data_IF_071541319221
#
_entry.id   IF_071541319221
#
_cell.length_a   1.000
_cell.length_b   1.000
_cell.length_c   1.000
_cell.angle_alpha   90.00
_cell.angle_beta   90.00
_cell.angle_gamma   90.00
#
_symmetry.space_group_name_H-M   'P 1'
#
loop_
_entity.id
_entity.type
_entity.pdbx_description
1 polymer ?
#
# COMPACT_ATOMS: atom_id res chain seq x y z
N UNK A 1 -25.18 -29.41 22.50
CA UNK A 1 -23.81 -28.81 21.97
C UNK A 1 -24.69 -27.88 21.15
N UNK A 2 -24.95 -26.86 21.29
CA UNK A 2 -25.22 -25.57 20.30
C UNK A 2 -23.54 -25.19 20.02
N UNK A 3 -24.15 -24.62 18.64
CA UNK A 3 -22.54 -24.25 17.68
C UNK A 3 -22.01 -22.76 18.78
N UNK A 4 -21.21 -22.73 18.73
CA UNK A 4 -20.56 -21.19 19.39
C UNK A 4 -21.37 -20.07 18.53
N UNK A 5 -22.12 -19.47 19.44
CA UNK A 5 -22.66 -18.07 18.18
C UNK A 5 -21.46 -17.16 17.45
N UNK A 6 -21.38 -16.82 16.64
CA UNK A 6 -21.16 -16.38 15.65
C UNK A 6 -21.25 -14.63 16.16
N UNK A 7 -20.32 -14.00 16.80
CA UNK A 7 -20.24 -12.41 16.71
C UNK A 7 -19.39 -11.93 15.71
N UNK A 8 -20.00 -12.28 14.63
CA UNK A 8 -19.19 -12.11 13.25
C UNK A 8 -20.16 -10.43 12.51
N UNK A 9 -19.66 -9.45 13.23
CA UNK A 9 -20.30 -8.27 12.30
C UNK A 9 -19.54 -8.66 11.01
N UNK A 10 -19.84 -8.57 9.73
CA UNK A 10 -19.59 -8.86 8.38
C UNK A 10 -18.42 -7.49 8.11
N UNK A 11 -17.39 -8.03 8.57
CA UNK A 11 -15.83 -7.41 8.41
C UNK A 11 -15.86 -7.28 7.03
N UNK A 12 -16.45 -7.89 6.35
CA UNK A 12 -15.59 -7.55 4.92
C UNK A 12 -16.51 -6.92 3.29
N UNK A 13 -17.61 -6.18 4.38
CA UNK A 13 -18.30 -4.70 3.62
C UNK A 13 -18.12 -3.79 4.28
N UNK A 14 -17.18 -3.02 4.93
CA UNK A 14 -16.39 -2.06 5.76
C UNK A 14 -17.86 -1.36 5.87
N UNK A 15 -17.48 -0.19 6.47
CA UNK A 15 -18.33 0.79 7.57
C UNK A 15 -19.15 1.47 6.18
N UNK A 16 -20.23 2.22 6.26
CA UNK A 16 -20.82 2.79 5.13
C UNK A 16 -20.19 4.11 5.68
N UNK A 17 -20.18 5.13 4.35
CA UNK A 17 -19.76 6.03 4.35
C UNK A 17 -20.11 7.18 5.00
N UNK A 18 -19.55 7.62 6.51
CA UNK A 18 -19.89 8.47 7.05
C UNK A 18 -19.63 9.95 6.87
N UNK A 19 -20.80 11.01 6.98
CA UNK A 19 -20.52 12.12 7.05
C UNK A 19 -18.74 12.95 6.76
N UNK A 20 -17.75 13.54 5.68
CA UNK A 20 -16.41 13.21 6.04
C UNK A 20 -16.75 14.92 5.96
N UNK A 21 -17.27 15.54 6.44
CA UNK A 21 -17.36 17.11 6.68
C UNK A 21 -16.75 18.20 7.33
N UNK A 22 -15.89 17.01 8.62
CA UNK A 22 -15.06 17.17 9.57
C UNK A 22 -14.00 16.85 9.64
N UNK A 23 -13.14 16.17 8.36
CA UNK A 23 -11.99 15.50 8.41
C UNK A 23 -10.72 16.11 8.36
N UNK A 24 -9.87 16.04 9.47
CA UNK A 24 -8.91 17.15 9.53
C UNK A 24 -7.75 17.16 8.47
N UNK A 25 -7.92 17.39 6.70
CA UNK A 25 -7.25 16.87 6.10
C UNK A 25 -6.17 17.96 6.18
N UNK A 26 -4.87 17.33 5.55
CA UNK A 26 -3.73 17.57 5.42
C UNK A 26 -2.60 18.26 6.97
N UNK A 27 -3.17 17.51 7.63
CA UNK A 27 -2.72 17.47 9.13
C UNK A 27 -2.00 16.98 9.89
N UNK A 28 -1.32 16.65 10.89
CA UNK A 28 -0.24 15.74 11.38
C UNK A 28 -1.57 15.58 12.95
N UNK A 29 -1.75 14.63 13.76
CA UNK A 29 -2.42 15.09 14.26
C UNK A 29 -1.59 13.85 15.51
N UNK A 30 -0.78 14.69 16.31
CA UNK A 30 0.63 14.43 18.11
C UNK A 30 -0.39 13.51 18.79
N UNK A 31 0.45 12.32 19.10
CA UNK A 31 -0.40 11.14 20.15
C UNK A 31 -0.20 9.69 19.73
N UNK A 32 -0.50 9.07 20.67
CA UNK A 32 -0.91 7.74 20.18
C UNK A 32 -2.03 6.99 19.34
N UNK A 33 -1.69 6.05 18.43
CA UNK A 33 -2.09 5.65 17.08
C UNK A 33 -2.94 5.44 17.34
N UNK A 34 -3.77 5.03 18.86
CA UNK A 34 -4.79 4.07 19.19
C UNK A 34 -5.67 5.09 19.52
N UNK A 35 -5.21 6.43 20.43
CA UNK A 35 -5.87 7.41 20.65
C UNK A 35 -6.43 8.24 19.53
N UNK A 36 -5.46 8.37 18.42
CA UNK A 36 -5.61 9.42 17.59
C UNK A 36 -6.71 8.90 16.45
N UNK A 37 -6.69 7.79 16.06
CA UNK A 37 -7.37 6.76 15.05
C UNK A 37 -8.88 7.13 15.66
N UNK A 38 -9.46 6.77 16.54
CA UNK A 38 -10.59 6.94 17.63
C UNK A 38 -10.99 8.06 17.54
N UNK A 39 -10.25 9.03 17.16
CA UNK A 39 -11.45 10.43 16.64
C UNK A 39 -11.68 10.42 15.19
N UNK A 40 -11.36 10.01 14.53
CA UNK A 40 -11.07 10.03 13.04
C UNK A 40 -12.68 9.18 12.99
N UNK A 41 -13.41 9.46 12.10
CA UNK A 41 -14.69 9.19 11.39
C UNK A 41 -14.35 7.92 10.45
N UNK A 42 -15.71 6.69 10.96
CA UNK A 42 -15.56 5.48 10.12
C UNK A 42 -15.82 5.71 8.83
N UNK A 43 -15.49 5.28 7.96
CA UNK A 43 -15.44 5.52 6.19
C UNK A 43 -14.96 6.55 5.58
N UNK A 44 -14.01 7.51 6.71
CA UNK A 44 -13.98 8.60 6.08
C UNK A 44 -12.49 8.90 5.14
N UNK A 45 -11.69 7.71 5.29
CA UNK A 45 -10.13 7.35 4.29
C UNK A 45 -10.50 6.58 3.16
N UNK A 46 -9.78 6.94 2.37
CA UNK A 46 -9.52 6.03 0.79
C UNK A 46 -8.57 4.92 1.20
N UNK A 47 -7.12 5.49 1.77
CA UNK A 47 -6.22 4.39 1.37
C UNK A 47 -4.94 4.81 2.47
N UNK A 48 -4.68 3.76 3.27
CA UNK A 48 -3.83 3.76 4.04
C UNK A 48 -2.23 3.13 3.68
N UNK A 49 -0.77 3.77 4.13
CA UNK A 49 0.12 4.15 3.52
C UNK A 49 0.52 3.77 4.44
N UNK A 50 1.47 2.96 4.92
CA UNK A 50 2.07 3.23 6.18
C UNK A 50 3.11 1.90 6.22
N UNK A 51 4.35 2.61 7.76
CA UNK A 51 5.34 1.42 8.18
C UNK A 51 5.71 1.70 9.64
N UNK A 52 4.89 0.51 10.05
CA UNK A 52 5.03 0.78 11.55
C UNK A 52 6.34 0.76 12.30
N UNK A 53 6.59 1.05 13.65
CA UNK A 53 7.85 0.61 13.99
C UNK A 53 7.49 -1.06 13.94
N UNK A 54 9.24 -1.53 14.01
CA UNK A 54 9.60 -2.70 13.80
C UNK A 54 9.84 -3.50 14.90
N UNK A 55 9.70 -4.90 15.31
CA UNK A 55 10.08 -5.29 16.44
C UNK A 55 11.50 -5.83 16.49
N UNK A 56 11.79 -5.05 17.58
CA UNK A 56 12.73 -5.21 18.62
C UNK A 56 14.85 -4.29 17.66
N UNK A 57 13.48 -3.39 16.84
CA UNK A 57 14.78 -3.13 15.91
C UNK A 57 15.09 -1.12 16.39
N UNK A 58 14.02 -0.83 17.08
CA UNK A 58 14.87 0.78 17.85
C UNK A 58 14.07 0.71 18.92
N UNK A 59 14.33 2.18 19.48
CA UNK A 59 13.79 2.15 20.79
C UNK A 59 13.76 4.22 20.23
N UNK A 60 12.10 4.15 20.14
CA UNK A 60 12.28 5.67 19.87
C UNK A 60 11.64 6.74 21.53
N UNK A 61 12.50 5.84 22.83
CA UNK A 61 12.11 6.61 23.94
C UNK A 61 10.59 7.02 24.55
N UNK A 62 9.55 6.41 24.00
CA UNK A 62 8.12 6.74 24.50
C UNK A 62 8.03 4.96 25.33
N UNK A 63 7.05 5.55 26.28
CA UNK A 63 6.02 3.94 26.72
C UNK A 63 5.32 3.43 25.80
N UNK A 64 4.86 4.24 25.35
CA UNK A 64 3.44 3.66 24.88
C UNK A 64 4.18 3.18 23.03
N UNK A 65 5.34 2.86 22.65
CA UNK A 65 5.76 2.76 21.21
C UNK A 65 4.88 1.19 21.06
N UNK A 66 5.26 0.98 19.64
CA UNK A 66 4.87 -0.30 18.95
C UNK A 66 6.74 -0.64 19.03
N UNK A 67 6.70 -2.12 18.79
CA UNK A 67 7.82 -2.55 18.76
C UNK A 67 9.13 -2.75 19.43
N UNK A 68 7.92 -2.40 20.80
CA UNK A 68 9.37 -2.89 22.01
C UNK A 68 9.05 -3.87 23.24
N UNK A 69 7.33 -4.44 22.53
CA UNK A 69 7.09 -5.53 23.37
C UNK A 69 8.24 -6.61 23.70
N UNK A 70 7.74 -7.63 24.73
CA UNK A 70 8.34 -8.32 25.39
C UNK A 70 8.58 -9.76 24.42
N UNK A 71 7.66 -9.91 23.42
CA UNK A 71 7.76 -10.91 21.91
C UNK A 71 7.31 -10.24 20.67
N UNK A 72 7.58 -11.37 19.79
CA UNK A 72 7.01 -11.34 18.30
C UNK A 72 5.33 -11.35 18.67
N UNK A 73 5.07 -12.16 19.32
CA UNK A 73 3.48 -12.18 19.11
C UNK A 73 2.79 -11.25 20.21
N UNK A 74 3.19 -10.30 20.97
CA UNK A 74 2.63 -8.95 21.43
C UNK A 74 2.88 -8.04 21.02
N UNK A 75 3.80 -7.83 19.92
CA UNK A 75 3.95 -7.03 18.48
C UNK A 75 2.78 -7.13 17.78
N UNK A 76 2.58 -8.51 17.04
CA UNK A 76 1.67 -8.84 16.47
C UNK A 76 0.02 -8.46 16.90
N UNK A 77 -0.38 -8.86 18.04
CA UNK A 77 -1.29 -8.29 18.87
C UNK A 77 -1.59 -6.91 18.93
N UNK A 78 -0.51 -5.65 19.09
CA UNK A 78 -0.44 -4.24 18.53
C UNK A 78 -0.87 -4.01 17.51
N UNK A 79 -0.29 -4.37 16.79
CA UNK A 79 -0.79 -4.31 15.28
C UNK A 79 -2.10 -4.83 14.86
N UNK A 80 -2.71 -6.05 14.74
CA UNK A 80 -3.84 -6.26 14.93
C UNK A 80 -4.74 -5.38 15.38
N UNK A 81 -4.54 -5.06 16.66
CA UNK A 81 -5.21 -4.09 17.44
C UNK A 81 -5.52 -2.83 16.67
N UNK A 82 -4.33 -2.54 16.10
CA UNK A 82 -3.89 -0.78 15.22
C UNK A 82 -5.22 -1.29 13.69
N UNK A 83 -4.72 -2.34 13.37
CA UNK A 83 -5.31 -2.60 11.94
C UNK A 83 -7.04 -2.84 12.31
N UNK A 84 -7.18 -3.09 13.36
CA UNK A 84 -8.75 -3.15 13.38
C UNK A 84 -9.60 -1.80 13.65
N UNK A 85 -8.83 -0.59 14.28
CA UNK A 85 -9.57 0.44 13.76
C UNK A 85 -9.21 1.48 12.61
N UNK A 86 -8.32 0.94 11.81
CA UNK A 86 -8.10 1.27 10.67
C UNK A 86 -9.25 0.48 9.46
N UNK A 87 -9.68 -0.37 9.82
CA UNK A 87 -10.53 -1.14 9.11
C UNK A 87 -12.11 -0.28 9.30
N UNK A 88 -12.44 0.09 10.49
CA UNK A 88 -12.87 0.87 10.52
C UNK A 88 -12.84 2.48 9.79
N UNK A 89 -11.85 3.44 9.99
CA UNK A 89 -11.29 4.38 9.15
C UNK A 89 -11.43 4.13 7.88
N UNK A 90 -11.00 2.96 7.13
CA UNK A 90 -11.04 2.79 6.26
C UNK A 90 -12.52 2.63 5.15
N UNK A 91 -12.93 3.53 4.06
CA UNK A 91 -13.90 3.22 3.15
C UNK A 91 -13.73 1.91 2.11
N UNK A 92 -15.07 1.05 2.11
CA UNK A 92 -15.09 -0.02 2.02
C UNK A 92 -14.47 -0.67 0.75
N UNK A 93 -14.27 0.31 -0.24
CA UNK A 93 -13.46 0.11 -1.13
C UNK A 93 -12.07 0.39 -1.14
N UNK A 94 -11.72 0.93 0.07
CA UNK A 94 -10.48 1.25 0.17
C UNK A 94 -9.50 0.27 0.46
N UNK A 95 -8.01 0.86 0.94
CA UNK A 95 -7.09 -0.50 0.68
C UNK A 95 -6.09 0.00 1.98
N UNK A 96 -5.07 -1.23 2.20
CA UNK A 96 -3.95 -0.85 3.33
C UNK A 96 -2.68 -1.10 2.62
N UNK A 97 -1.91 -0.81 2.24
CA UNK A 97 -0.12 -0.67 2.40
C UNK A 97 0.52 -0.56 3.68
N UNK A 98 0.94 -1.78 3.72
CA UNK A 98 1.61 -2.15 5.24
C UNK A 98 3.21 -2.46 4.96
N UNK A 99 4.40 -1.74 5.00
CA UNK A 99 5.48 -1.95 4.76
C UNK A 99 5.90 -2.81 5.95
N UNK A 100 6.84 -3.52 6.13
CA UNK A 100 7.28 -4.85 6.77
C UNK A 100 8.39 -4.94 7.40
N UNK A 101 9.63 -4.93 7.84
CA UNK A 101 10.86 -5.38 7.86
C UNK A 101 10.69 -6.71 9.12
N UNK A 102 11.56 -7.66 8.37
CA UNK A 102 11.90 -8.91 9.88
C UNK A 102 13.15 -8.63 10.63
N UNK A 103 12.79 -9.09 11.51
CA UNK A 103 14.12 -9.82 12.75
C UNK A 103 14.50 -10.81 12.94
N UNK A 104 15.87 -10.91 13.55
CA UNK A 104 16.12 -12.34 14.31
C UNK A 104 16.26 -12.26 15.76
N UNK A 105 15.86 -13.68 16.16
CA UNK A 105 15.68 -14.09 17.29
C UNK A 105 17.01 -14.13 18.11
N UNK A 106 17.19 -13.09 19.20
CA UNK A 106 18.46 -13.39 19.61
C UNK A 106 18.26 -14.35 21.07
N UNK A 107 17.08 -14.88 21.09
CA UNK A 107 16.86 -15.54 22.74
C UNK A 107 15.28 -16.39 22.57
N UNK A 108 14.87 -17.13 22.83
CA UNK A 108 13.81 -18.01 22.81
C UNK A 108 12.67 -16.92 23.36
N UNK A 109 12.59 -16.40 24.05
CA UNK A 109 11.79 -15.44 24.70
C UNK A 109 11.10 -14.58 23.74
N UNK A 110 11.86 -14.47 22.63
CA UNK A 110 11.78 -13.27 21.45
C UNK A 110 10.46 -13.64 20.51
N UNK A 111 9.86 -15.48 20.90
CA UNK A 111 9.06 -16.22 19.90
C UNK A 111 9.69 -16.75 18.95
N UNK A 112 10.91 -16.86 18.48
CA UNK A 112 11.58 -17.84 17.84
C UNK A 112 12.49 -18.35 18.30
N UNK A 113 13.25 -19.51 17.90
CA UNK A 113 14.67 -20.01 18.48
C UNK A 113 15.39 -19.27 17.87
N UNK A 114 17.08 -19.05 18.74
CA UNK A 114 17.75 -17.74 18.40
C UNK A 114 18.74 -18.41 16.95
N UNK A 115 18.81 -16.98 16.62
CA UNK A 115 19.34 -17.23 14.93
C UNK A 115 18.19 -17.61 14.10
N UNK A 116 17.31 -17.70 14.34
CA UNK A 116 15.81 -17.86 13.49
C UNK A 116 15.22 -16.44 12.73
N UNK A 117 14.85 -16.03 11.83
CA UNK A 117 13.35 -14.68 11.46
C UNK A 117 12.63 -15.11 12.46
N UNK A 118 12.15 -14.36 13.15
CA UNK A 118 10.48 -14.03 13.80
C UNK A 118 9.57 -14.42 13.28
N UNK A 119 9.59 -14.10 11.49
CA UNK A 119 8.50 -14.37 10.95
C UNK A 119 7.51 -13.12 11.29
N UNK A 120 8.36 -12.15 11.64
CA UNK A 120 6.91 -11.09 12.30
C UNK A 120 5.88 -10.42 11.43
N UNK A 121 6.47 -10.12 10.27
CA UNK A 121 5.67 -9.76 9.13
C UNK A 121 4.55 -10.90 8.47
N UNK A 122 4.86 -12.19 8.56
CA UNK A 122 4.55 -13.18 7.93
C UNK A 122 3.22 -13.66 9.12
N UNK A 123 3.91 -13.24 10.16
CA UNK A 123 2.68 -13.42 11.87
C UNK A 123 2.08 -12.37 11.66
N UNK A 124 1.85 -11.27 11.20
CA UNK A 124 1.08 -10.10 10.83
C UNK A 124 -0.01 -10.22 10.05
N UNK A 125 0.88 -10.71 8.79
CA UNK A 125 -0.36 -11.31 7.63
C UNK A 125 -1.46 -11.67 7.92
N UNK A 126 -0.64 -12.86 8.79
CA UNK A 126 -1.70 -14.64 8.81
C UNK A 126 -2.30 -13.60 9.86
N UNK A 127 -2.86 -13.22 11.06
CA UNK A 127 -3.21 -12.35 12.09
C UNK A 127 -4.11 -11.41 11.18
N UNK A 128 -4.18 -10.43 10.40
CA UNK A 128 -4.88 -9.80 9.77
C UNK A 128 -5.49 -10.34 8.70
N UNK A 129 -5.27 -11.84 8.10
CA UNK A 129 -6.18 -12.05 7.27
C UNK A 129 -7.41 -13.18 8.23
N UNK A 130 -6.85 -13.65 9.54
CA UNK A 130 -7.79 -14.18 10.49
C UNK A 130 -8.68 -13.35 10.79
N UNK A 131 -8.45 -11.98 11.09
CA UNK A 131 -9.18 -10.88 11.26
C UNK A 131 -10.27 -9.87 10.16
N UNK A 132 -10.47 -10.82 8.54
CA UNK A 132 -11.05 -10.38 7.82
C UNK A 132 -10.37 -9.50 6.83
N UNK A 133 -9.61 -9.23 6.66
CA UNK A 133 -8.76 -8.44 5.84
C UNK A 133 -8.25 -9.45 4.52
N UNK A 134 -8.50 -9.11 3.36
CA UNK A 134 -7.88 -9.88 1.75
C UNK A 134 -6.54 -9.23 1.67
N UNK A 135 -5.32 -10.28 1.83
CA UNK A 135 -4.10 -10.22 1.17
C UNK A 135 -4.31 -10.38 -0.51
N UNK A 136 -4.30 -9.06 -1.01
CA UNK A 136 -4.45 -9.31 -2.37
C UNK A 136 -2.87 -9.66 -2.77
N UNK A 137 -1.75 -8.75 -2.47
CA UNK A 137 -0.33 -9.28 -2.38
C UNK A 137 0.59 -8.96 -1.94
N UNK A 138 1.64 -9.65 -1.84
CA UNK A 138 2.88 -9.76 -0.91
C UNK A 138 3.84 -8.90 -2.12
N UNK A 139 4.27 -7.45 -1.71
CA UNK A 139 5.18 -7.18 -2.87
C UNK A 139 6.43 -6.67 -2.07
N UNK A 140 7.65 -7.41 -2.59
CA UNK A 140 8.91 -7.38 -2.91
C UNK A 140 9.66 -6.04 -2.90
N UNK A 141 9.97 -5.25 -1.61
CA UNK A 141 10.63 -4.09 -1.80
C UNK A 141 12.19 -4.06 -1.87
N UNK A 142 12.76 -4.37 -3.04
CA UNK A 142 13.89 -4.96 -3.18
C UNK A 142 15.43 -3.64 -3.26
N UNK A 143 16.06 -3.71 -1.96
CA UNK A 143 16.64 -2.58 -1.85
C UNK A 143 18.10 -2.73 -2.85
N UNK A 144 18.17 -1.46 -3.18
CA UNK A 144 19.68 -1.47 -4.45
C UNK A 144 20.92 -0.63 -3.89
N UNK A 145 20.65 -0.71 -2.90
CA UNK A 145 21.72 0.14 -1.06
C UNK A 145 21.77 -0.06 -0.07
N UNK A 146 21.38 -1.76 0.23
CA UNK A 146 21.13 -2.09 1.55
C UNK A 146 21.93 -1.63 2.42
N UNK A 147 21.44 -1.51 3.87
CA UNK A 147 23.01 -1.41 4.85
C UNK A 147 23.71 -2.77 4.59
N UNK A 148 24.79 -2.94 5.06
CA UNK A 148 26.00 -3.77 4.82
C UNK A 148 25.73 -4.98 6.23
N UNK A 149 25.72 -5.79 6.61
CA UNK A 149 25.56 -6.80 7.76
C UNK A 149 26.56 -8.03 7.61
N UNK A 150 27.42 -7.25 9.12
CA UNK A 150 28.96 -8.30 9.67
C UNK A 150 28.28 -9.46 9.53
N UNK A 151 27.69 -10.10 9.16
CA UNK A 151 27.64 -11.56 9.68
C UNK A 151 27.64 -12.94 8.50
N UNK A 152 28.24 -14.02 9.09
CA UNK A 152 29.33 -14.78 8.46
C UNK A 152 28.60 -16.27 8.30
N UNK A 153 27.22 -16.52 8.96
CA UNK A 153 26.50 -17.49 8.85
C UNK A 153 25.24 -17.71 8.11
N UNK A 154 24.43 -16.20 7.61
CA UNK A 154 23.59 -16.20 6.63
C UNK A 154 23.71 -14.88 5.67
N UNK A 155 22.23 -15.19 4.70
CA UNK A 155 22.80 -14.08 3.97
C UNK A 155 22.31 -12.70 4.84
N UNK A 156 23.19 -11.36 3.76
CA UNK A 156 22.01 -10.03 4.44
C UNK A 156 20.76 -9.95 3.98
N UNK A 157 20.12 -9.33 4.95
CA UNK A 157 18.36 -9.17 4.51
C UNK A 157 18.19 -7.66 3.24
N UNK A 158 18.10 -7.97 2.56
CA UNK A 158 18.20 -7.05 1.18
C UNK A 158 16.89 -6.43 0.89
N UNK A 159 16.11 -6.90 1.67
CA UNK A 159 14.46 -6.40 1.20
C UNK A 159 13.55 -6.32 2.37
N UNK A 160 12.16 -5.78 1.85
CA UNK A 160 11.34 -5.48 2.91
C UNK A 160 10.02 -6.05 2.38
N UNK A 161 8.73 -6.25 3.08
CA UNK A 161 7.85 -6.85 2.44
C UNK A 161 7.10 -5.52 2.35
N UNK A 162 6.04 -5.55 1.75
CA UNK A 162 4.77 -4.22 1.49
C UNK A 162 3.45 -5.16 1.13
N UNK A 163 2.63 -5.31 2.49
CA UNK A 163 1.37 -6.18 2.30
C UNK A 163 0.15 -5.05 1.47
N UNK A 164 -0.35 -5.77 0.81
CA UNK A 164 -1.35 -5.08 0.33
C UNK A 164 -2.53 -5.66 0.45
N UNK A 165 -3.25 -5.04 1.21
CA UNK A 165 -4.65 -5.51 1.99
C UNK A 165 -6.03 -4.84 1.95
N UNK A 166 -6.62 -5.43 1.88
CA UNK A 166 -8.40 -4.79 1.05
C UNK A 166 -9.31 -5.38 2.04
N UNK A 167 -10.98 -4.86 2.04
CA UNK A 167 -11.79 -5.39 3.20
C UNK A 167 -12.65 -6.32 2.27
N UNK A 168 -13.05 -5.57 1.12
CA UNK A 168 -13.95 -5.88 -0.18
C UNK A 168 -13.26 -6.69 -1.24
N UNK A 169 -14.14 -7.02 -2.08
CA UNK A 169 -13.48 -7.82 -2.99
C UNK A 169 -13.47 -6.63 -4.04
N UNK A 170 -14.43 -5.69 -4.24
CA UNK A 170 -14.37 -4.66 -4.91
C UNK A 170 -14.25 -3.92 -4.32
N UNK A 171 -12.73 -3.21 -3.99
CA UNK A 171 -11.95 -2.17 -4.12
C UNK A 171 -11.28 -1.31 -5.37
N UNK A 172 -10.94 0.36 -5.32
CA UNK A 172 -10.38 0.95 -5.84
C UNK A 172 -8.96 0.57 -6.64
N UNK A 173 -8.67 0.49 -7.66
CA UNK A 173 -7.37 -0.31 -7.87
C UNK A 173 -7.27 0.62 -9.35
N UNK A 174 -6.25 1.20 -9.83
CA UNK A 174 -6.13 2.02 -10.98
C UNK A 174 -4.33 1.30 -11.26
N UNK A 175 -4.44 0.61 -11.89
CA UNK A 175 -2.74 -0.33 -12.65
C UNK A 175 -1.83 0.87 -13.14
N UNK A 176 -2.58 1.76 -14.31
CA UNK A 176 -2.46 2.29 -15.33
C UNK A 176 -1.41 3.28 -15.03
N UNK A 177 -1.68 4.32 -14.55
CA UNK A 177 -0.24 5.50 -13.71
C UNK A 177 1.25 5.08 -13.23
N UNK A 178 1.15 3.35 -12.90
CA UNK A 178 2.31 1.74 -12.06
C UNK A 178 3.30 1.64 -13.15
N UNK A 179 2.37 1.42 -14.60
CA UNK A 179 2.55 0.50 -15.48
C UNK A 179 4.29 1.18 -15.80
N UNK A 180 4.94 0.29 -16.23
CA UNK A 180 6.41 0.37 -16.93
C UNK A 180 6.19 0.11 -18.51
N UNK A 181 7.10 1.30 -18.39
CA UNK A 181 7.13 1.18 -20.70
C UNK A 181 7.55 -0.10 -21.12
N UNK A 182 6.99 -0.62 -22.56
CA UNK A 182 7.86 -1.99 -23.09
C UNK A 182 9.22 -1.54 -23.13
N UNK A 183 10.28 -2.74 -22.72
CA UNK A 183 12.13 -2.41 -23.12
C UNK A 183 12.01 -2.96 -25.08
N UNK A 184 10.96 -3.87 -25.02
CA UNK A 184 11.38 -4.78 -25.74
C UNK A 184 10.93 -3.97 -27.00
N UNK A 185 11.87 -3.82 -28.19
CA UNK A 185 11.42 -2.91 -29.73
C UNK A 185 11.39 -3.77 -30.66
N UNK A 186 11.40 -5.51 -30.58
CA UNK A 186 11.71 -6.71 -31.54
C UNK A 186 10.35 -6.85 -32.05
N UNK A 187 10.31 -6.05 -33.19
CA UNK A 187 9.18 -6.64 -34.63
C UNK A 187 9.39 -7.84 -34.32
N UNK A 188 8.42 -9.02 -33.93
CA UNK A 188 7.85 -10.01 -33.82
C UNK A 188 7.78 -10.54 -35.33
N UNK A 189 9.15 -11.63 -35.93
CA UNK A 189 8.56 -12.28 -37.01
C UNK A 189 7.35 -12.28 -37.51
N UNK A 190 6.57 -12.43 -38.27
CA UNK A 190 4.84 -13.04 -39.28
C UNK A 190 5.27 -14.67 -39.06
N UNK A 191 6.64 -14.91 -39.21
CA UNK A 191 6.66 -16.75 -39.27
C UNK A 191 6.75 -17.03 -37.99
N UNK A 192 6.84 -16.60 -36.75
CA UNK A 192 6.96 -16.73 -35.26
C UNK A 192 5.55 -17.66 -35.18
N UNK A 193 5.24 -19.39 -35.08
CA UNK A 193 4.70 -19.99 -34.58
C UNK A 193 3.75 -19.33 -32.88
N UNK A 194 2.47 -18.72 -32.86
CA UNK A 194 2.39 -18.62 -31.38
C UNK A 194 2.04 -19.53 -30.55
N UNK A 195 3.44 -19.39 -29.73
CA UNK A 195 3.36 -20.45 -28.22
C UNK A 195 2.30 -19.89 -27.70
N UNK A 196 2.11 -20.46 -27.40
CA UNK A 196 0.43 -21.00 -26.00
C UNK A 196 1.52 -21.33 -24.88
N UNK A 197 1.73 -20.88 -23.71
CA UNK A 197 1.91 -21.46 -22.64
C UNK A 197 0.74 -21.16 -21.16
N UNK A 198 0.28 -22.70 -20.77
CA UNK A 198 1.01 -23.92 -20.73
C UNK A 198 1.07 -24.02 -22.19
N UNK A 199 1.16 -25.21 -22.51
CA UNK A 199 1.08 -25.94 -24.36
C UNK A 199 -0.24 -26.96 -23.65
N UNK A 200 -1.12 -27.29 -24.64
CA UNK A 200 -2.30 -27.85 -25.14
C UNK A 200 -2.37 -29.15 -24.52
N UNK A 201 -3.32 -29.34 -23.74
CA UNK A 201 -3.19 -30.91 -22.81
C UNK A 201 -2.33 -31.04 -21.86
N UNK A 202 -1.51 -30.09 -21.10
CA UNK A 202 -0.94 -29.52 -20.20
C UNK A 202 -1.61 -28.44 -19.21
N UNK A 203 -2.29 -28.56 -18.71
CA UNK A 203 -3.02 -27.37 -17.89
C UNK A 203 -3.58 -28.26 -16.25
N UNK A 204 -3.87 -27.42 -15.12
CA UNK A 204 -3.92 -28.06 -13.98
C UNK A 204 -5.46 -28.79 -13.81
N UNK A 205 -5.35 -30.11 -13.92
CA UNK A 205 -6.43 -30.90 -13.67
C UNK A 205 -7.25 -30.41 -12.99
N UNK A 206 -7.66 -29.49 -12.08
CA UNK A 206 -8.66 -28.89 -10.91
C UNK A 206 -9.02 -27.81 -10.85
N UNK A 207 -8.35 -26.74 -11.40
CA UNK A 207 -8.79 -25.38 -11.80
C UNK A 207 -9.31 -24.09 -12.98
N UNK A 208 -10.36 -24.61 -13.18
CA UNK A 208 -10.63 -23.43 -14.66
C UNK A 208 -10.59 -22.04 -13.65
N UNK A 209 -9.12 -21.85 -13.96
CA UNK A 209 -9.10 -20.08 -13.61
C UNK A 209 -7.44 -20.21 -13.17
N UNK A 210 -6.52 -19.24 -13.80
CA UNK A 210 -5.21 -18.61 -13.09
C UNK A 210 -4.49 -20.21 -12.72
N UNK A 211 -3.87 -20.74 -13.87
CA UNK A 211 -2.61 -20.98 -14.43
C UNK A 211 -1.26 -19.67 -13.64
N UNK A 212 -0.75 -20.23 -12.77
CA UNK A 212 0.41 -19.20 -12.70
C UNK A 212 1.44 -18.49 -13.41
N UNK A 213 1.36 -19.17 -14.50
CA UNK A 213 2.19 -18.74 -15.82
C UNK A 213 0.91 -18.74 -16.90
N UNK A 214 0.71 -18.01 -16.96
CA UNK A 214 -0.14 -18.13 -18.83
C UNK A 214 -0.19 -17.09 -19.60
N UNK A 215 0.12 -17.41 -20.98
CA UNK A 215 0.23 -15.91 -22.24
C UNK A 215 -1.06 -15.70 -22.93
N UNK A 216 -2.51 -16.68 -22.44
CA UNK A 216 -3.63 -16.51 -23.21
C UNK A 216 -3.87 -14.70 -23.38
N UNK A 217 -3.83 -13.76 -22.87
CA UNK A 217 -3.77 -12.25 -22.69
C UNK A 217 -2.63 -11.49 -23.79
N UNK A 218 -1.48 -11.91 -23.41
CA UNK A 218 -0.46 -11.58 -24.35
C UNK A 218 -0.66 -12.51 -26.33
N UNK A 219 -1.27 -13.32 -26.19
CA UNK A 219 -1.32 -14.09 -27.53
C UNK A 219 -2.63 -13.07 -27.65
N UNK A 220 -3.85 -12.81 -27.24
CA UNK A 220 -4.80 -11.81 -28.01
C UNK A 220 -4.28 -10.33 -28.06
N UNK A 221 -3.30 -10.09 -27.60
CA UNK A 221 -3.23 -8.80 -27.81
C UNK A 221 -2.25 -9.09 -29.58
N UNK A 222 -1.26 -9.70 -29.20
CA UNK A 222 -1.08 -10.04 -30.26
C UNK A 222 -1.35 -10.13 -31.63
N UNK A 223 -2.55 -10.57 -31.36
CA UNK A 223 -3.28 -11.39 -32.96
C UNK A 223 -3.97 -9.71 -32.61
N UNK A 224 -4.31 -8.94 -31.92
CA UNK A 224 -4.77 -7.44 -31.91
C UNK A 224 -3.44 -6.56 -32.57
N UNK A 225 -2.86 -7.20 -33.33
CA UNK A 225 -1.51 -6.29 -33.68
C UNK A 225 -0.45 -5.39 -32.42
N UNK A 226 -0.76 -5.56 -31.09
CA UNK A 226 -0.02 -5.13 -30.35
C UNK A 226 0.82 -5.89 -29.65
N UNK A 227 1.82 -5.53 -29.55
CA UNK A 227 3.38 -6.11 -29.14
C UNK A 227 3.00 -6.05 -27.35
N UNK A 228 1.96 -5.29 -26.80
CA UNK A 228 1.66 -4.88 -25.32
C UNK A 228 0.81 -4.34 -25.27
N UNK A 229 0.72 -3.84 -23.75
CA UNK A 229 -0.51 -3.04 -23.46
C UNK A 229 0.10 -1.59 -23.73
N UNK A 230 -0.48 -0.66 -24.36
CA UNK A 230 -0.60 0.97 -24.74
C UNK A 230 0.60 1.77 -23.41
N UNK A 231 0.13 1.66 -22.50
CA UNK A 231 0.43 2.34 -21.36
C UNK A 231 1.65 1.86 -20.45
N UNK A 232 2.34 0.54 -21.20
CA UNK A 232 2.83 -0.27 -20.65
C UNK A 232 2.70 -1.31 -19.60
N UNK A 233 3.56 -2.36 -19.46
CA UNK A 233 3.80 -3.72 -18.45
C UNK A 233 3.18 -3.45 -17.06
N UNK A 234 2.23 -4.22 -16.59
CA UNK A 234 2.06 -4.46 -15.14
C UNK A 234 3.45 -4.28 -14.43
N UNK A 235 3.77 -3.41 -13.60
CA UNK A 235 5.10 -3.40 -12.65
C UNK A 235 6.11 -4.98 -12.15
N UNK A 236 4.95 -5.47 -11.77
CA UNK A 236 5.11 -6.83 -11.01
C UNK A 236 4.97 -6.36 -9.30
N UNK A 237 4.90 -7.14 -8.73
CA UNK A 237 5.21 -7.39 -7.07
C UNK A 237 7.04 -7.49 -6.62
N UNK A 238 7.58 -7.24 -7.62
CA UNK A 238 9.26 -6.76 -6.91
C UNK A 238 9.38 -5.11 -7.68
N UNK A 239 9.85 -4.66 -6.39
CA UNK A 239 9.79 -2.99 -6.62
C UNK A 239 11.46 -2.84 -6.15
N UNK A 240 12.22 -2.90 -7.15
CA UNK A 240 13.68 -2.33 -7.38
C UNK A 240 13.68 -0.96 -6.98
N UNK A 241 14.31 -0.62 -5.81
CA UNK A 241 14.18 0.90 -5.26
C UNK A 241 15.67 1.28 -4.44
N UNK A 242 15.70 2.32 -4.18
CA UNK A 242 16.83 2.85 -3.43
C UNK A 242 16.74 2.72 -1.71
N UNK A 243 16.95 2.92 -0.80
CA UNK A 243 16.69 3.40 0.29
C UNK A 243 17.12 4.85 0.40
N UNK A 244 15.82 5.72 1.23
CA UNK A 244 16.28 6.83 1.07
C UNK A 244 16.78 7.57 2.60
N UNK A 245 18.14 8.29 2.46
CA UNK A 245 18.69 8.73 2.94
C UNK A 245 18.09 9.96 3.80
N UNK A 246 18.15 10.18 5.05
CA UNK A 246 17.44 11.84 5.92
C UNK A 246 19.03 12.82 6.04
N UNK A 247 18.83 14.07 5.84
CA UNK A 247 19.89 14.53 6.29
C UNK A 247 19.48 14.95 8.04
N UNK A 248 19.32 14.46 8.88
CA UNK A 248 18.96 14.68 10.16
C UNK A 248 18.36 13.54 10.74
N UNK A 249 18.59 13.39 12.13
CA UNK A 249 18.44 12.36 13.11
C UNK A 249 17.16 10.97 12.52
N UNK A 250 16.58 11.29 11.53
CA UNK A 250 15.46 10.22 10.91
C UNK A 250 16.08 9.12 10.50
N UNK A 251 16.33 8.23 10.80
CA UNK A 251 16.91 7.00 10.06
C UNK A 251 16.20 5.90 9.73
N UNK A 252 14.91 6.51 9.11
CA UNK A 252 13.83 5.11 9.09
C UNK A 252 12.75 6.01 7.94
N UNK A 253 12.72 7.15 6.93
CA UNK A 253 12.13 7.29 5.94
C UNK A 253 11.93 6.40 5.09
N UNK A 254 11.31 5.67 4.37
CA UNK A 254 11.05 5.41 3.17
C UNK A 254 11.19 6.43 2.20
N UNK A 255 11.63 6.09 0.85
CA UNK A 255 11.92 6.70 -0.41
C UNK A 255 10.40 7.08 -0.67
N UNK A 256 10.43 8.23 -0.75
CA UNK A 256 8.97 8.67 -1.47
C UNK A 256 8.55 7.82 -2.88
N UNK A 257 9.65 7.52 -4.11
CA UNK A 257 8.95 6.23 -4.99
C UNK A 257 8.30 5.15 -4.45
N UNK A 258 8.57 4.50 -3.67
CA UNK A 258 7.81 3.07 -2.63
C UNK A 258 6.32 3.94 -1.93
N UNK A 259 6.39 4.81 -1.45
CA UNK A 259 4.94 5.61 -1.16
C UNK A 259 3.82 5.93 -2.41
N UNK A 260 4.60 6.28 -3.31
CA UNK A 260 3.96 6.67 -4.51
C UNK A 260 3.39 6.13 -5.41
N UNK A 261 3.65 4.96 -5.16
CA UNK A 261 3.10 3.72 -6.04
C UNK A 261 1.89 2.94 -5.56
N UNK A 262 1.61 2.90 -4.37
CA UNK A 262 0.86 2.80 -4.03
C UNK A 262 -0.09 3.45 -3.76
N UNK A 263 -0.04 4.88 -3.14
CA UNK A 263 -0.92 6.18 -3.81
C UNK A 263 -1.75 6.28 -5.22
N UNK A 264 -0.91 6.22 -6.10
CA UNK A 264 -1.36 6.40 -7.30
C UNK A 264 -1.85 5.02 -7.63
N UNK A 265 -1.95 3.86 -7.41
CA UNK A 265 -2.44 2.75 -7.50
C UNK A 265 -3.59 2.34 -6.50
N UNK A 266 -4.50 2.76 -5.61
CA UNK A 266 -4.76 2.66 -4.76
C UNK A 266 -5.82 4.06 -4.11
N UNK A 267 -5.07 4.89 -4.13
CA UNK A 267 -5.70 6.25 -3.63
C UNK A 267 -6.25 7.15 -5.18
N UNK A 268 -7.80 6.94 -5.03
CA UNK A 268 -8.29 7.96 -6.45
C UNK A 268 -7.83 9.25 -6.35
N UNK A 269 -7.83 10.25 -7.12
CA UNK A 269 -7.37 11.55 -7.49
C UNK A 269 -8.78 11.88 -6.89
N UNK A 270 -10.22 11.69 -7.22
CA UNK A 270 -11.18 12.50 -6.65
C UNK A 270 -12.05 11.47 -6.34
N UNK A 271 -12.95 11.92 -5.23
CA UNK A 271 -14.03 10.99 -4.87
C UNK A 271 -15.33 12.12 -4.73
N UNK A 272 -16.36 11.52 -4.81
CA UNK A 272 -17.86 11.78 -4.64
C UNK A 272 -18.34 12.85 -3.24
N UNK A 273 -18.40 13.82 -2.84
CA UNK A 273 -18.30 14.72 -1.96
C UNK A 273 -18.73 13.94 -1.03
N UNK A 274 -20.03 13.40 -1.06
CA UNK A 274 -21.24 13.05 -0.47
C UNK A 274 -21.17 11.36 -0.47
N UNK A 275 -21.09 10.87 -1.12
CA UNK A 275 -21.30 9.43 -1.03
C UNK A 275 -19.69 8.34 -0.91
N UNK A 276 -18.62 9.57 -1.14
CA UNK A 276 -17.03 8.77 -1.04
C UNK A 276 -16.59 7.97 -2.25
N UNK A 277 -17.83 7.65 -3.44
CA UNK A 277 -17.24 6.46 -4.85
C UNK A 277 -16.06 7.73 -5.66
N UNK A 278 -15.52 6.85 -5.81
CA UNK A 278 -14.12 7.30 -6.23
C UNK A 278 -14.19 8.01 -8.19
N UNK A 279 -14.10 8.76 -8.24
CA UNK A 279 -14.52 8.91 -9.72
C UNK A 279 -12.90 8.13 -10.22
N UNK A 280 -13.63 7.93 -11.47
CA UNK A 280 -12.49 7.38 -12.74
C UNK A 280 -11.96 8.09 -14.29
N UNK A 281 -10.97 7.84 -14.74
CA UNK A 281 -10.85 8.29 -15.71
C UNK A 281 -11.70 8.03 -17.06
N UNK A 282 -12.19 8.63 -17.47
CA UNK A 282 -13.05 8.48 -18.69
C UNK A 282 -12.02 7.55 -20.03
N UNK A 283 -12.77 6.40 -20.82
CA UNK A 283 -12.14 5.39 -21.24
C UNK A 283 -11.97 6.61 -22.76
N UNK A 284 -10.86 6.85 -23.59
CA UNK A 284 -10.28 6.73 -24.92
C UNK A 284 -9.65 5.53 -25.16
N UNK A 285 -9.86 5.80 -26.56
CA UNK A 285 -9.25 4.73 -27.74
C UNK A 285 -7.99 5.19 -28.02
N UNK A 286 -6.99 4.30 -27.59
CA UNK A 286 -5.83 4.42 -27.91
C UNK A 286 -5.04 2.95 -28.68
N UNK A 287 -4.40 3.14 -29.80
CA UNK A 287 -3.93 2.20 -30.54
C UNK A 287 -5.39 0.79 -30.37
N UNK A 288 -6.19 1.30 -30.67
CA UNK A 288 -6.68 0.21 -31.12
C UNK A 288 -7.99 -0.26 -29.57
N UNK A 289 -7.50 0.19 -28.28
CA UNK A 289 -7.74 -0.45 -27.37
C UNK A 289 -8.32 0.66 -26.48
N UNK A 290 -9.37 0.45 -26.14
CA UNK A 290 -10.06 1.10 -24.80
C UNK A 290 -8.92 1.49 -23.72
N UNK A 291 -9.10 2.71 -22.82
CA UNK A 291 -7.60 3.05 -21.63
C UNK A 291 -8.83 4.22 -20.97
N UNK A 292 -8.33 3.92 -19.88
CA UNK A 292 -8.60 4.71 -18.73
C UNK A 292 -7.96 6.41 -18.43
N UNK A 293 -7.74 7.12 -19.64
CA UNK A 293 -6.61 7.77 -19.58
C UNK A 293 -7.42 9.47 -19.91
N UNK A 294 -8.76 9.31 -20.17
CA UNK A 294 -9.38 10.70 -20.56
C UNK A 294 -9.85 11.50 -19.30
N UNK A 295 -10.32 12.30 -19.30
CA UNK A 295 -11.15 13.49 -18.46
C UNK A 295 -11.63 12.05 -16.96
N UNK A 296 -11.36 13.06 -15.80
CA UNK A 296 -12.17 12.47 -14.73
C UNK A 296 -12.90 12.60 -14.40
N UNK A 297 -14.02 11.57 -14.19
CA UNK A 297 -15.47 11.34 -14.45
C UNK A 297 -16.08 11.01 -13.16
N UNK A 298 -17.56 11.40 -12.48
CA UNK A 298 -18.38 10.67 -11.49
C UNK A 298 -18.57 9.44 -11.82
N UNK A 299 -18.44 8.68 -10.71
CA UNK A 299 -19.13 7.17 -11.05
C UNK A 299 -20.17 6.87 -10.61
N UNK A 300 -21.22 7.99 -9.49
CA UNK A 300 -22.00 7.95 -8.85
C UNK A 300 -22.82 8.81 -9.80
N UNK A 301 -24.25 9.18 -9.03
CA UNK A 301 -25.39 9.96 -10.03
C UNK A 301 -25.51 10.77 -8.81
N UNK A 302 -24.42 11.10 -7.90
CA UNK A 302 -24.92 12.11 -6.94
C UNK A 302 -24.99 13.90 -7.38
N UNK A 303 -24.28 13.90 -8.12
CA UNK A 303 -24.38 15.44 -9.00
C UNK A 303 -23.64 15.97 -7.98
N UNK A 304 -22.52 15.69 -7.12
CA UNK A 304 -21.85 16.39 -6.38
C UNK A 304 -20.29 16.26 -6.77
N UNK A 305 -19.48 17.67 -5.93
CA UNK A 305 -18.21 17.64 -6.60
C UNK A 305 -17.35 16.48 -6.38
N UNK A 306 -16.55 16.38 -7.03
CA UNK A 306 -15.63 15.77 -6.53
C UNK A 306 -14.20 16.62 -5.73
N UNK A 307 -13.74 15.99 -4.26
CA UNK A 307 -13.20 16.23 -3.59
C UNK A 307 -11.89 15.47 -3.68
N UNK A 308 -10.66 15.37 -3.10
CA UNK A 308 -9.75 14.74 -3.72
C UNK A 308 -9.86 13.88 -2.40
N UNK A 309 -8.88 12.66 -2.72
CA UNK A 309 -8.95 11.16 -2.01
C UNK A 309 -8.01 11.57 -0.60
N UNK A 310 -8.06 10.78 0.48
CA UNK A 310 -7.39 10.96 1.75
C UNK A 310 -6.88 9.55 1.53
N UNK A 311 -5.63 9.69 1.61
CA UNK A 311 -4.39 8.89 2.24
C UNK A 311 -3.98 9.41 3.98
N UNK A 312 -4.15 7.93 4.82
CA UNK A 312 -4.14 7.98 5.77
C UNK A 312 -2.40 7.46 5.93
N UNK A 313 -1.37 8.08 6.95
CA UNK A 313 -0.49 7.43 7.46
C UNK A 313 -0.48 7.79 9.09
N UNK A 314 -0.67 6.46 9.43
CA UNK A 314 -0.86 6.47 11.02
C UNK A 314 0.56 5.93 11.61
N UNK A 315 1.86 6.32 11.17
CA UNK A 315 2.93 6.55 11.62
C UNK A 315 4.04 7.22 10.69
N UNK A 316 3.53 8.43 10.93
CA UNK A 316 3.91 9.09 9.91
C UNK A 316 5.40 9.40 9.37
N UNK A 317 6.00 9.32 11.01
CA UNK A 317 7.65 9.45 10.69
C UNK A 317 7.92 11.17 10.87
N UNK A 318 8.52 11.21 9.43
CA UNK A 318 9.05 12.72 8.46
C UNK A 318 7.98 12.76 7.44
N UNK A 319 7.18 12.32 7.39
CA UNK A 319 6.07 12.67 6.41
C UNK A 319 6.00 12.21 4.89
N UNK A 320 7.18 11.27 4.58
CA UNK A 320 6.93 11.04 3.42
C UNK A 320 5.97 10.80 2.45
N UNK A 321 4.66 9.96 3.01
CA UNK A 321 3.40 9.80 2.70
C UNK A 321 2.42 10.93 2.09
N UNK A 322 2.94 11.97 3.16
CA UNK A 322 2.14 13.40 3.11
C UNK A 322 2.71 14.24 1.71
N UNK A 323 4.20 14.26 1.66
CA UNK A 323 4.64 14.57 0.08
C UNK A 323 4.53 14.12 -0.93
N UNK A 324 4.29 12.68 -0.73
CA UNK A 324 3.70 11.94 -2.27
C UNK A 324 2.53 12.28 -2.36
N UNK A 325 1.41 12.45 -1.77
CA UNK A 325 0.37 13.03 -1.07
C UNK A 325 0.16 14.79 -2.29
N UNK A 326 0.72 15.25 -1.67
CA UNK A 326 0.74 16.67 -2.04
C UNK A 326 0.97 16.71 -3.75
N UNK A 327 2.18 16.15 -3.37
CA UNK A 327 2.90 16.00 -5.07
C UNK A 327 1.78 15.56 -6.07
N UNK A 328 0.87 14.53 -5.71
CA UNK A 328 -0.25 14.25 -6.60
C UNK A 328 -1.70 14.61 -6.46
N UNK A 329 -1.62 15.80 -5.47
CA UNK A 329 -2.93 16.61 -5.10
C UNK A 329 -3.96 15.65 -4.65
N UNK A 330 -3.34 14.89 -3.71
CA UNK A 330 -4.24 13.86 -2.82
C UNK A 330 -4.67 14.85 -1.86
N UNK A 331 -5.60 14.47 -1.01
CA UNK A 331 -5.75 14.93 0.87
C UNK A 331 -4.98 14.02 1.39
N UNK A 332 -4.71 14.38 2.45
CA UNK A 332 -3.78 13.47 3.58
C UNK A 332 -4.17 13.88 5.09
N UNK A 333 -3.74 12.91 5.91
CA UNK A 333 -3.84 12.53 7.60
C UNK A 333 -2.58 11.90 8.04
N UNK A 334 -2.03 12.75 8.85
CA UNK A 334 -1.08 12.07 9.71
C UNK A 334 -1.17 11.89 11.04
N UNK A 335 -0.40 10.13 11.35
CA UNK A 335 -0.76 10.45 13.11
C UNK A 335 1.10 10.56 13.58
N UNK A 336 1.52 11.04 14.50
CA UNK A 336 2.96 10.62 14.68
C UNK A 336 2.83 10.79 16.36
N UNK A 337 3.31 10.04 16.87
CA UNK A 337 3.51 9.73 18.43
C UNK A 337 4.62 11.16 18.88
N UNK A 338 5.42 11.10 17.86
CA UNK A 338 7.16 12.13 18.51
C UNK A 338 6.94 13.55 18.34
N UNK A 339 6.63 14.29 18.83
CA UNK A 339 6.12 16.10 18.76
C UNK A 339 7.40 16.17 17.85
N UNK A 340 8.42 15.89 17.95
CA UNK A 340 9.91 16.50 17.35
C UNK A 340 9.52 15.79 16.04
N UNK A 341 8.73 14.31 15.21
CA UNK A 341 9.38 13.65 14.30
C UNK A 341 7.89 14.86 13.69
N UNK A 342 6.75 14.86 14.35
CA UNK A 342 6.06 15.53 13.95
C UNK A 342 6.22 16.96 12.88
N UNK A 343 6.93 17.53 13.76
CA UNK A 343 7.78 19.08 13.48
C UNK A 343 8.22 18.92 12.14
N UNK A 344 9.24 18.52 12.37
CA UNK A 344 10.21 17.63 11.36
C UNK A 344 9.76 17.87 10.03
N UNK A 345 8.30 16.62 9.87
CA UNK A 345 7.56 16.39 9.01
C UNK A 345 6.92 17.70 8.41
N UNK A 346 6.06 18.52 9.34
CA UNK A 346 5.77 19.71 8.85
C UNK A 346 6.93 20.59 7.96
N UNK A 347 8.05 20.78 8.94
CA UNK A 347 8.82 21.70 7.97
C UNK A 347 9.81 21.19 6.61
N UNK A 348 9.48 20.06 6.58
CA UNK A 348 9.58 19.45 4.83
C UNK A 348 8.48 19.82 4.11
N UNK A 349 7.10 19.48 4.19
CA UNK A 349 5.89 20.10 3.43
C UNK A 349 5.88 21.44 3.64
N UNK A 350 5.96 22.55 4.29
CA UNK A 350 6.68 23.97 4.19
C UNK A 350 7.27 24.33 3.15
N UNK A 351 8.64 23.30 3.25
CA UNK A 351 9.81 23.57 2.09
C UNK A 351 8.96 23.18 0.73
N UNK A 352 8.57 21.80 0.43
CA UNK A 352 8.13 21.70 -0.29
C UNK A 352 6.99 22.50 -0.93
N UNK A 353 6.14 22.98 -0.26
CA UNK A 353 4.83 24.01 -0.75
C UNK A 353 5.77 25.04 -1.34
N UNK A 354 6.56 25.91 -0.37
CA UNK A 354 7.17 26.66 -0.70
C UNK A 354 8.09 26.55 -2.37
N UNK A 355 8.63 25.52 -2.33
CA UNK A 355 9.12 25.28 -4.01
C UNK A 355 8.07 24.98 -5.17
N UNK A 356 6.90 24.76 -4.79
CA UNK A 356 5.87 24.58 -5.68
C UNK A 356 5.22 25.77 -6.11
N UNK A 357 5.45 27.12 -5.09
CA UNK A 357 4.97 28.61 -5.34
C UNK A 357 5.70 29.21 -6.43
N UNK A 358 7.32 28.86 -6.49
CA UNK A 358 8.19 29.38 -7.35
C UNK A 358 7.86 29.33 -8.82
N UNK A 359 7.42 30.60 -9.31
CA UNK A 359 6.59 30.65 -10.79
C UNK A 359 8.33 29.78 -11.57
N UNK A 360 8.33 29.18 -12.26
CA UNK A 360 9.63 28.44 -13.35
C UNK A 360 10.03 29.74 -14.04
N UNK A 361 11.29 29.87 -13.62
CA UNK A 361 11.47 30.99 -13.71
C UNK A 361 12.40 30.99 -15.38
#
# INVERSE_FOLDING_TARGET
>A
MNPPTRIGGDLQSGPQSADATNLPRNTILIGDVRERLAELPAASVDTIITSPPYFGVRDYGHEQQLGAEPDVDGWVNGLQLVARELARVLRPNGSLWLNLGDSYSRRPAEGAAPKSLLLGPARVALALVRDGWTLRNEVIWAKTNPMPSSVADRLTTTHELIYFFTRSPRYYFDLDPIRRPLVSGKRQNPSDAPRSYPPAGIGAANRKGWTLNNNRGLGRLKASGLSGHPLGKNPGDVWTLPTAGFRGGHFAAFPMSLAERPLLAACPERVCSVCGQPWHRALERRDGRLLAVGDLEPTCMCGADGIPGVVLDPFMGTGTTALAAEKHGRDWIGIELNPAYAELAEQRLRTQRAKQRRPAA
#
